data_IF_216478932752
#
_entry.id   IF_216478932752
#
_cell.length_a   1.000
_cell.length_b   1.000
_cell.length_c   1.000
_cell.angle_alpha   90.00
_cell.angle_beta   90.00
_cell.angle_gamma   90.00
#
_symmetry.space_group_name_H-M   'P 1'
#
loop_
_entity.id
_entity.type
_entity.pdbx_description
1 polymer ?
#
# COMPACT_ATOMS: atom_id res chain seq x y z
N UNK A 1 24.20 8.62 1.45
CA UNK A 1 23.59 7.22 1.21
C UNK A 1 24.30 6.10 2.14
N UNK A 2 24.08 5.69 3.13
CA UNK A 2 24.57 5.35 4.39
C UNK A 2 25.89 4.05 4.06
N UNK A 3 26.19 3.45 5.23
CA UNK A 3 27.24 2.42 4.89
C UNK A 3 27.39 1.40 4.37
N UNK A 4 25.97 0.74 3.72
CA UNK A 4 25.20 -0.17 3.08
C UNK A 4 25.22 -0.16 1.65
N UNK A 5 25.48 1.09 1.47
CA UNK A 5 25.14 1.47 -0.02
C UNK A 5 23.59 1.55 -0.66
N UNK A 6 23.59 1.86 -1.93
CA UNK A 6 22.23 1.81 -2.80
C UNK A 6 22.22 0.48 -3.31
N UNK A 7 21.42 -0.57 -3.31
CA UNK A 7 20.89 -1.47 -4.09
C UNK A 7 19.50 -1.57 -4.49
N UNK A 8 19.67 -2.10 -5.40
CA UNK A 8 18.39 -2.46 -6.20
C UNK A 8 17.83 -3.46 -6.35
N UNK A 9 16.54 -3.88 -6.28
CA UNK A 9 15.05 -4.81 -6.30
C UNK A 9 14.47 -4.95 -7.15
N UNK A 10 14.46 -6.47 -7.43
CA UNK A 10 14.26 -6.65 -9.04
C UNK A 10 12.40 -6.45 -8.53
N UNK A 11 11.87 -6.14 -9.73
CA UNK A 11 10.22 -6.39 -9.70
C UNK A 11 10.00 -7.96 -10.31
N UNK A 12 9.84 -8.33 -9.50
CA UNK A 12 9.23 -9.56 -10.22
C UNK A 12 7.84 -10.44 -9.93
N UNK A 13 7.43 -10.56 -10.18
CA UNK A 13 6.01 -11.25 -10.51
C UNK A 13 5.18 -11.99 -8.78
N UNK A 14 6.39 -12.71 -7.98
CA UNK A 14 6.39 -13.25 -7.13
C UNK A 14 6.63 -11.94 -5.82
N UNK A 15 7.25 -11.42 -6.01
CA UNK A 15 7.71 -10.42 -5.22
C UNK A 15 6.21 -9.10 -5.22
N UNK A 16 5.64 -8.72 -6.52
CA UNK A 16 4.62 -7.59 -6.54
C UNK A 16 3.51 -8.03 -6.98
N UNK A 17 3.08 -9.15 -7.38
CA UNK A 17 1.79 -9.41 -7.97
C UNK A 17 2.26 -9.33 -9.54
N UNK A 18 0.94 -10.10 -10.25
CA UNK A 18 1.19 -10.17 -12.08
C UNK A 18 -0.51 -9.25 -12.39
N UNK A 19 0.01 -8.42 -13.80
CA UNK A 19 -0.79 -7.77 -14.30
C UNK A 19 -1.01 -8.14 -15.55
N UNK A 20 -1.69 -7.58 -16.02
CA UNK A 20 -1.85 -8.04 -17.67
C UNK A 20 -1.99 -6.08 -17.81
N UNK A 21 -0.78 -5.54 -18.66
CA UNK A 21 -0.84 -4.14 -18.99
C UNK A 21 -1.93 -3.97 -20.42
N UNK A 22 -2.46 -2.75 -20.52
CA UNK A 22 -3.65 -2.49 -21.33
C UNK A 22 -2.98 -2.68 -22.83
N UNK A 23 -1.57 -2.95 -22.77
CA UNK A 23 -0.73 -3.54 -24.46
C UNK A 23 -0.86 -5.01 -24.51
N UNK A 24 -1.83 -5.52 -23.62
CA UNK A 24 -1.40 -7.16 -23.57
C UNK A 24 0.26 -7.92 -22.84
N UNK A 25 0.70 -6.52 -22.03
CA UNK A 25 2.32 -7.42 -21.69
C UNK A 25 2.21 -7.50 -20.53
N UNK A 26 2.74 -8.80 -19.73
CA UNK A 26 3.01 -9.26 -18.94
C UNK A 26 3.91 -8.34 -17.68
N UNK A 27 3.05 -7.66 -16.39
CA UNK A 27 3.90 -6.84 -15.80
C UNK A 27 3.66 -6.91 -14.24
N UNK A 28 4.61 -6.43 -13.34
CA UNK A 28 4.11 -6.47 -12.06
C UNK A 28 3.09 -5.32 -11.32
N UNK A 29 2.10 -5.84 -10.55
CA UNK A 29 1.07 -4.50 -9.95
C UNK A 29 1.94 -3.52 -9.38
N UNK A 30 3.26 -3.45 -8.75
CA UNK A 30 3.61 -2.53 -8.21
C UNK A 30 3.62 -0.95 -9.43
N UNK A 31 3.01 0.09 -8.94
CA UNK A 31 3.13 1.67 -9.73
C UNK A 31 3.67 2.27 -8.86
N UNK A 32 3.42 2.68 -7.99
CA UNK A 32 4.23 3.88 -6.88
C UNK A 32 3.90 3.86 -5.54
N UNK A 33 4.31 4.71 -5.14
CA UNK A 33 3.95 5.04 -3.46
C UNK A 33 4.82 3.86 -2.63
N UNK A 34 6.36 3.82 -2.77
CA UNK A 34 6.42 2.75 -1.54
C UNK A 34 6.34 3.30 -0.50
N UNK A 35 5.81 2.37 0.56
CA UNK A 35 5.90 2.49 2.55
C UNK A 35 7.01 1.33 2.80
N UNK A 36 8.01 1.57 3.23
CA UNK A 36 8.38 0.12 3.95
C UNK A 36 8.84 0.48 5.11
N UNK A 37 8.35 -0.47 6.08
CA UNK A 37 8.62 -0.37 7.23
C UNK A 37 8.83 -2.11 7.77
N UNK A 38 10.03 -2.02 9.24
CA UNK A 38 10.03 -3.37 9.80
C UNK A 38 8.82 -3.44 10.64
N UNK A 39 8.30 -4.94 11.21
CA UNK A 39 7.99 -5.15 12.18
C UNK A 39 7.89 -6.85 12.56
N UNK A 40 8.04 -6.48 13.50
CA UNK A 40 8.90 -8.11 14.53
C UNK A 40 10.18 -8.45 13.45
N UNK A 41 10.05 -9.58 12.84
CA UNK A 41 10.75 -9.94 11.83
C UNK A 41 10.53 -9.97 10.53
N UNK A 42 9.48 -9.10 10.36
CA UNK A 42 9.13 -9.12 9.13
C UNK A 42 9.53 -7.48 8.14
N UNK A 43 10.05 -7.46 6.94
CA UNK A 43 9.78 -5.86 6.34
C UNK A 43 8.87 -6.29 5.67
N UNK A 44 7.90 -5.19 5.23
CA UNK A 44 6.63 -4.67 4.45
C UNK A 44 6.82 -3.06 3.86
N UNK A 45 6.34 -3.82 2.87
CA UNK A 45 6.37 -2.33 1.53
C UNK A 45 5.28 -2.63 1.15
N UNK A 46 4.45 -1.46 1.08
CA UNK A 46 3.16 -1.36 0.83
C UNK A 46 3.49 0.06 -0.07
N UNK A 47 2.49 -0.12 -1.43
CA UNK A 47 2.55 0.30 -2.84
C UNK A 47 1.33 0.44 -3.31
N UNK A 48 1.48 1.82 -4.31
CA UNK A 48 0.10 1.92 -4.97
C UNK A 48 0.39 1.08 -6.42
N UNK A 49 -0.61 0.26 -6.48
CA UNK A 49 -1.27 -1.06 -7.18
C UNK A 49 -1.89 -0.88 -8.53
N UNK A 50 -1.76 -1.36 -9.66
CA UNK A 50 -2.42 -1.57 -10.58
C UNK A 50 -3.48 -0.87 -11.68
N UNK A 51 -3.71 -0.11 -12.15
CA UNK A 51 -4.58 0.21 -13.02
C UNK A 51 -5.27 1.68 -12.32
N UNK A 52 -6.25 2.51 -12.56
CA UNK A 52 -6.67 4.03 -12.74
C UNK A 52 -8.23 3.66 -12.24
N UNK A 53 -8.90 3.85 -11.47
CA UNK A 53 -8.14 4.32 -9.85
C UNK A 53 -7.42 3.03 -9.42
N UNK A 54 -6.30 3.40 -8.75
CA UNK A 54 -4.99 2.89 -8.30
C UNK A 54 -5.79 1.81 -7.18
N UNK A 55 -5.16 1.20 -6.49
CA UNK A 55 -5.32 -0.02 -5.73
C UNK A 55 -4.38 0.25 -4.89
N UNK A 56 -4.23 -0.19 -3.32
CA UNK A 56 -3.39 0.02 -2.71
C UNK A 56 -3.02 -2.22 -2.42
N UNK A 57 -1.50 -2.44 -2.64
CA UNK A 57 -1.03 -3.60 -2.41
C UNK A 57 -0.32 -3.18 -1.37
N UNK A 58 0.55 -5.07 -0.75
CA UNK A 58 1.55 -5.00 -0.25
C UNK A 58 2.24 -6.02 -0.33
N UNK A 59 3.74 -6.58 0.12
CA UNK A 59 4.36 -7.23 0.24
C UNK A 59 5.42 -7.43 1.11
N UNK A 60 5.43 -8.55 1.77
CA UNK A 60 6.36 -9.20 3.01
C UNK A 60 7.79 -9.82 2.30
N UNK A 61 9.11 -9.23 3.41
CA UNK A 61 9.93 -10.12 3.25
C UNK A 61 10.71 -10.41 4.58
N UNK A 62 12.02 -11.17 4.70
CA UNK A 62 12.53 -11.58 6.01
C UNK A 62 14.06 -10.59 5.63
N UNK A 63 13.94 -9.99 4.79
CA UNK A 63 15.30 -8.80 4.87
C UNK A 63 15.00 -7.65 3.77
N UNK A 64 15.38 -6.66 4.10
CA UNK A 64 15.07 -5.53 2.95
C UNK A 64 15.27 -5.72 1.82
N UNK A 65 16.34 -6.57 1.79
CA UNK A 65 16.63 -7.15 0.37
C UNK A 65 15.92 -8.38 -0.31
N UNK A 66 15.05 -8.56 0.24
CA UNK A 66 14.17 -9.50 -0.20
C UNK A 66 14.69 -10.53 0.22
N UNK A 67 14.02 -12.05 -0.52
CA UNK A 67 13.33 -12.14 -1.25
C UNK A 67 11.82 -11.27 -0.68
N UNK A 68 11.34 -10.60 -1.77
CA UNK A 68 9.86 -10.05 -1.28
C UNK A 68 8.81 -11.26 -1.81
N UNK A 69 7.27 -11.14 -0.98
CA UNK A 69 6.55 -12.29 -1.57
C UNK A 69 4.81 -11.18 -1.45
N UNK A 70 4.24 -11.36 -2.65
CA UNK A 70 3.46 -10.19 -2.68
C UNK A 70 2.15 -10.77 -1.40
N UNK A 71 1.42 -10.07 -1.14
CA UNK A 71 0.35 -10.54 -0.15
C UNK A 71 -1.10 -10.27 -0.67
N UNK A 72 -1.33 -9.48 -1.40
CA UNK A 72 -2.52 -8.73 -1.86
C UNK A 72 -2.45 -7.97 -1.80
N UNK A 73 -4.23 -7.03 -2.30
CA UNK A 73 -4.43 -5.84 -1.57
C UNK A 73 -5.05 -5.93 -0.35
N UNK A 74 -5.03 -4.24 -0.15
CA UNK A 74 -5.31 -4.07 1.52
C UNK A 74 -6.26 -2.79 1.31
N UNK A 75 -6.58 -2.05 0.11
CA UNK A 75 -7.40 -1.54 0.04
C UNK A 75 -7.96 -1.48 -1.53
N UNK A 76 -9.31 -1.19 -1.87
CA UNK A 76 -9.90 -1.49 -3.23
C UNK A 76 -10.74 -0.06 -3.48
N UNK A 77 -11.26 -0.03 -4.91
CA UNK A 77 -11.51 0.92 -5.08
C UNK A 77 -12.50 2.06 -4.29
N UNK A 78 -13.05 2.87 -4.06
CA UNK A 78 -14.42 3.25 -3.82
C UNK A 78 -14.64 4.92 -4.15
N UNK A 79 -15.90 5.54 -4.44
CA UNK A 79 -16.44 6.36 -5.30
C UNK A 79 -15.22 7.79 -4.32
N UNK A 80 -15.35 7.83 -3.69
CA UNK A 80 -14.43 9.10 -2.88
C UNK A 80 -13.04 9.39 -2.42
N UNK A 81 -12.66 8.09 -3.16
CA UNK A 81 -10.87 8.16 -3.43
C UNK A 81 -9.94 8.42 -4.78
N UNK A 82 -9.09 9.34 -5.16
CA UNK A 82 -8.91 9.89 -5.97
C UNK A 82 -8.62 9.02 -7.28
N UNK A 83 -8.01 9.60 -8.45
CA UNK A 83 -8.02 8.29 -8.93
C UNK A 83 -5.99 7.68 -8.98
N UNK A 84 -5.06 8.66 -8.45
CA UNK A 84 -4.43 7.71 -7.70
C UNK A 84 -4.36 7.42 -6.31
N UNK A 85 -3.41 6.73 -5.43
CA UNK A 85 -3.54 6.21 -4.10
C UNK A 85 -2.34 6.24 -3.57
N UNK A 86 -1.58 6.77 -1.90
CA UNK A 86 -0.65 6.52 -1.40
C UNK A 86 -0.81 6.32 -0.48
N UNK A 87 0.28 5.04 -0.28
CA UNK A 87 -0.03 3.99 1.57
C UNK A 87 0.85 5.28 2.17
N UNK A 88 0.67 4.89 3.70
CA UNK A 88 1.33 5.36 4.86
C UNK A 88 0.67 4.07 6.34
N UNK A 89 1.61 3.52 6.49
CA UNK A 89 1.22 2.88 7.89
C UNK A 89 1.77 2.91 8.97
N UNK A 90 1.53 3.31 10.41
CA UNK A 90 2.69 3.69 11.39
C UNK A 90 1.81 2.84 12.84
N UNK A 91 2.18 2.62 13.70
CA UNK A 91 2.08 1.98 15.28
C UNK A 91 1.93 3.44 15.79
N UNK A 92 0.83 3.56 16.35
CA UNK A 92 1.18 4.68 17.49
C UNK A 92 0.14 4.24 18.43
N UNK A 93 0.42 4.75 19.86
CA UNK A 93 -0.30 3.87 20.65
C UNK A 93 -1.34 2.71 21.12
N UNK A 94 -0.15 1.97 20.65
CA UNK A 94 -0.78 0.61 20.74
C UNK A 94 -1.75 -0.27 19.54
N UNK A 95 -1.90 0.55 18.50
CA UNK A 95 -3.01 0.82 17.31
C UNK A 95 -1.89 1.00 16.02
N UNK A 96 -2.56 0.42 15.22
CA UNK A 96 -1.75 0.55 14.02
C UNK A 96 -2.95 1.67 12.76
N UNK A 97 -2.57 2.21 12.05
CA UNK A 97 -2.66 2.96 11.42
C UNK A 97 -2.72 2.96 10.11
N UNK A 98 -3.53 2.59 9.15
CA UNK A 98 -3.41 2.94 7.37
C UNK A 98 -3.68 4.63 7.03
N UNK A 99 -2.82 5.33 6.52
CA UNK A 99 -2.57 6.37 5.69
C UNK A 99 -3.17 6.25 4.59
N UNK A 100 -4.14 7.58 3.69
CA UNK A 100 -4.39 7.03 2.17
C UNK A 100 -5.04 8.59 1.79
N UNK A 101 -5.17 8.82 0.80
CA UNK A 101 -5.72 10.30 0.43
C UNK A 101 -7.01 9.90 -0.42
N UNK A 102 -8.48 10.93 -0.20
CA UNK A 102 -9.52 10.95 -0.77
C UNK A 102 -9.44 12.12 -1.58
N UNK A 103 -10.56 12.22 -2.71
CA UNK A 103 -10.69 13.94 -3.28
C UNK A 103 -12.14 14.53 -2.57
N UNK A 104 -12.94 14.03 -1.62
CA UNK A 104 -13.55 14.22 -0.99
C UNK A 104 -14.24 15.36 -0.81
N UNK A 105 -13.36 16.15 -0.23
CA UNK A 105 -13.45 17.48 0.35
C UNK A 105 -13.38 18.53 -0.35
N UNK A 106 -12.57 18.25 -1.62
CA UNK A 106 -12.37 18.97 -3.24
C UNK A 106 -14.13 19.15 -3.67
N UNK A 107 -14.59 18.08 -3.70
CA UNK A 107 -15.93 17.78 -4.57
C UNK A 107 -15.36 17.05 -5.51
N UNK A 108 -14.69 16.33 -5.36
CA UNK A 108 -13.92 15.34 -6.65
C UNK A 108 -12.79 15.52 -7.82
N UNK A 109 -12.37 16.65 -7.11
CA UNK A 109 -11.18 16.60 -7.90
C UNK A 109 -9.59 16.23 -7.45
N UNK A 110 -9.30 15.07 -8.28
CA UNK A 110 -8.58 14.21 -8.51
C UNK A 110 -6.79 14.70 -7.82
N UNK A 111 -6.87 16.07 -8.15
CA UNK A 111 -5.31 16.89 -8.23
C UNK A 111 -5.55 17.37 -6.83
N UNK A 112 -6.40 17.76 -6.04
CA UNK A 112 -7.20 18.62 -4.55
C UNK A 112 -7.56 17.75 -3.31
N UNK A 113 -6.21 16.71 -2.85
CA UNK A 113 -6.61 15.76 -2.36
C UNK A 113 -6.18 15.85 -0.81
N UNK A 114 -7.11 15.07 -0.44
CA UNK A 114 -6.99 15.10 1.43
C UNK A 114 -6.70 13.90 2.04
N UNK A 115 -6.16 14.30 2.99
CA UNK A 115 -5.41 12.56 4.01
C UNK A 115 -6.74 12.38 4.61
N UNK A 116 -6.75 11.11 4.79
CA UNK A 116 -7.69 9.94 5.71
C UNK A 116 -6.72 9.35 6.12
N UNK A 117 -7.84 8.27 7.32
CA UNK A 117 -7.03 7.01 7.99
C UNK A 117 -8.05 6.26 8.64
N UNK A 118 -7.79 5.11 8.51
CA UNK A 118 -8.47 3.77 9.54
C UNK A 118 -7.49 3.34 10.33
N UNK A 119 -7.88 2.91 11.22
CA UNK A 119 -7.49 1.94 12.03
C UNK A 119 -7.51 0.73 11.95
N UNK A 120 -6.68 -0.58 11.80
CA UNK A 120 -6.47 -1.32 12.17
C UNK A 120 -5.81 -2.66 12.69
N UNK A 121 -6.44 -4.05 12.66
CA UNK A 121 -5.26 -4.81 13.20
C UNK A 121 -4.86 -5.83 12.28
N UNK A 122 -3.51 -6.16 12.24
CA UNK A 122 -2.70 -6.91 11.60
C UNK A 122 -3.49 -8.89 12.01
N UNK A 123 -3.63 -9.54 11.09
CA UNK A 123 -3.95 -10.90 11.23
C UNK A 123 -2.95 -11.54 12.42
N UNK A 124 -3.42 -12.38 12.51
CA UNK A 124 -2.43 -14.02 13.83
C UNK A 124 -1.27 -13.89 13.11
N UNK A 125 -0.79 -14.29 11.72
CA UNK A 125 -0.39 -14.25 10.80
C UNK A 125 0.84 -13.77 10.51
N UNK A 126 0.38 -11.89 10.98
CA UNK A 126 1.26 -10.58 10.39
C UNK A 126 0.66 -9.63 9.18
N UNK A 127 -0.22 -10.83 8.47
CA UNK A 127 -0.70 -10.43 7.04
C UNK A 127 -1.61 -9.15 7.72
N UNK A 128 -1.87 -8.13 6.66
CA UNK A 128 -2.98 -6.86 6.82
C UNK A 128 -4.17 -7.61 6.42
N UNK A 129 -5.77 -7.28 7.20
CA UNK A 129 -6.59 -7.45 6.03
C UNK A 129 -6.99 -6.45 4.98
N UNK A 130 -7.85 -6.79 4.42
CA UNK A 130 -8.72 -6.09 3.20
C UNK A 130 -9.04 -4.48 4.66
N UNK A 131 -9.16 -3.24 4.27
CA UNK A 131 -9.08 -2.30 5.21
C UNK A 131 -10.39 -1.54 4.04
N UNK A 132 -11.68 -0.93 4.54
CA UNK A 132 -12.39 -0.49 3.82
C UNK A 132 -12.26 0.90 4.08
N UNK A 133 -12.16 2.00 3.51
CA UNK A 133 -12.00 3.37 3.11
C UNK A 133 -13.30 3.99 3.84
N UNK A 134 -13.33 4.43 4.88
CA UNK A 134 -14.94 4.66 5.72
C UNK A 134 -14.65 6.44 6.10
N UNK A 135 -16.15 7.09 6.14
CA UNK A 135 -16.14 8.64 6.11
C UNK A 135 -16.01 9.17 7.79
N UNK A 136 -15.86 8.22 8.35
CA UNK A 136 -16.17 8.37 9.86
C UNK A 136 -14.68 8.71 10.35
N UNK A 137 -13.68 7.97 10.13
CA UNK A 137 -12.65 7.59 10.06
C UNK A 137 -11.48 6.65 11.21
N UNK A 138 -11.06 7.08 11.98
CA UNK A 138 -11.11 6.77 13.33
C UNK A 138 -11.68 6.95 14.86
N UNK A 139 -12.45 5.80 15.48
CA UNK A 139 -13.18 5.94 16.48
C UNK A 139 -12.52 6.48 17.66
N UNK A 140 -12.98 7.41 18.44
CA UNK A 140 -12.28 7.58 20.24
C UNK A 140 -12.76 6.35 20.69
#
# INVERSE_FOLDING_TARGET
>A
VGSNGIFAVEMTTEGFGEHIGRDGNMRTKYTEGPWVYKRKDLYYLVYAASGIPEYIAYSTAPSIKGPWTYRGYIMERAPHLAFTNHPGIIDFKGNSYFFYHTHELSGGEGFKRSVSVEQFEYNADGSIPLIIPSKEGVKK
#
